data_IF_324276816061
#
_entry.id   IF_324276816061
#
_cell.length_a   1.000
_cell.length_b   1.000
_cell.length_c   1.000
_cell.angle_alpha   90.00
_cell.angle_beta   90.00
_cell.angle_gamma   90.00
#
_symmetry.space_group_name_H-M   'P 1'
#
loop_
_entity.id
_entity.type
_entity.pdbx_description
1 polymer ?
#
# COMPACT_ATOMS: atom_id res chain seq x y z
N UNK A 1 -7.33 -5.96 2.80
CA UNK A 1 -6.25 -5.15 3.43
C UNK A 1 -6.12 -5.55 4.70
N UNK A 2 -5.64 -5.74 5.93
CA UNK A 2 -5.33 -5.90 6.60
C UNK A 2 -4.33 -7.26 7.03
N UNK A 3 -4.96 -8.30 6.02
CA UNK A 3 -4.32 -9.40 6.35
C UNK A 3 -3.03 -9.23 5.17
N UNK A 4 -3.17 -8.15 3.91
CA UNK A 4 -2.16 -7.76 3.18
C UNK A 4 -0.77 -7.32 3.33
N UNK A 5 -1.24 -6.42 4.90
CA UNK A 5 -0.65 -5.73 5.70
C UNK A 5 0.11 -6.57 6.45
N UNK A 6 -0.54 -7.69 7.00
CA UNK A 6 0.44 -8.62 7.91
C UNK A 6 1.64 -9.66 7.56
N UNK A 7 0.93 -9.58 6.08
CA UNK A 7 1.20 -10.72 4.78
C UNK A 7 3.16 -9.78 4.53
N UNK A 8 2.93 -8.66 3.91
CA UNK A 8 3.96 -8.27 3.12
C UNK A 8 4.75 -6.93 3.89
N UNK A 9 3.79 -6.53 5.00
CA UNK A 9 5.09 -5.54 5.47
C UNK A 9 5.63 -6.66 7.04
N UNK A 10 7.04 -6.90 7.15
CA UNK A 10 7.52 -7.22 8.05
C UNK A 10 7.75 -6.63 9.29
N UNK A 11 7.47 -6.88 10.55
CA UNK A 11 8.02 -6.17 11.72
C UNK A 11 9.72 -6.74 11.68
N UNK A 12 10.14 -5.16 11.01
CA UNK A 12 11.77 -5.34 11.08
C UNK A 12 12.40 -3.48 11.27
N UNK A 13 12.89 -3.52 12.84
CA UNK A 13 13.13 -2.52 13.50
C UNK A 13 14.49 -2.13 12.41
N UNK A 14 14.93 -2.91 11.93
CA UNK A 14 16.77 -2.68 11.31
C UNK A 14 16.68 -1.83 10.03
N UNK A 15 15.61 -2.08 9.47
CA UNK A 15 14.78 -1.15 8.57
C UNK A 15 13.70 -0.42 8.52
N UNK A 16 13.32 -0.30 10.04
CA UNK A 16 12.50 0.69 10.63
C UNK A 16 10.87 0.33 9.91
N UNK A 17 10.49 -0.72 9.58
CA UNK A 17 9.15 -0.86 9.53
C UNK A 17 8.86 -1.68 10.92
N UNK A 18 7.67 -2.05 11.37
CA UNK A 18 6.83 -2.52 12.35
C UNK A 18 5.42 -2.50 12.52
N UNK A 19 4.30 -3.60 12.61
CA UNK A 19 3.48 -4.38 12.21
C UNK A 19 3.02 -4.54 13.14
N UNK A 20 1.65 -4.24 13.70
CA UNK A 20 0.77 -5.07 14.87
C UNK A 20 0.32 -6.11 14.78
N UNK A 21 0.58 -6.52 16.17
CA UNK A 21 0.54 -5.72 17.55
C UNK A 21 2.12 -5.21 17.86
N UNK A 22 3.03 -5.52 17.12
CA UNK A 22 4.38 -5.39 17.68
C UNK A 22 5.03 -3.74 16.90
N UNK A 23 4.27 -2.71 17.30
CA UNK A 23 4.17 -1.52 17.17
C UNK A 23 4.84 -0.77 18.59
N UNK A 24 6.06 -0.37 18.65
CA UNK A 24 6.59 0.78 19.96
C UNK A 24 5.52 2.18 20.06
N UNK A 25 4.88 2.07 21.14
CA UNK A 25 3.94 2.85 21.12
C UNK A 25 4.45 4.69 20.91
N UNK A 26 5.83 4.85 21.61
CA UNK A 26 6.24 6.02 21.41
C UNK A 26 6.54 6.11 20.00
N UNK A 27 7.03 5.51 19.14
CA UNK A 27 6.75 5.78 17.29
C UNK A 27 5.85 5.81 17.29
N UNK A 28 4.40 5.08 17.55
CA UNK A 28 2.83 5.39 16.94
C UNK A 28 2.45 6.76 17.45
N UNK A 29 2.98 7.21 18.71
CA UNK A 29 2.74 8.59 19.20
C UNK A 29 3.05 9.65 18.23
N UNK A 30 4.66 9.29 17.93
CA UNK A 30 5.26 10.36 17.30
C UNK A 30 4.70 10.61 15.56
N UNK A 31 4.37 9.75 15.14
CA UNK A 31 3.67 9.65 13.87
C UNK A 31 2.21 10.56 14.00
N UNK A 32 1.45 9.92 14.74
CA UNK A 32 0.29 10.83 14.78
C UNK A 32 0.13 12.15 15.50
N UNK A 33 0.79 11.92 16.55
CA UNK A 33 1.12 13.77 17.13
C UNK A 33 1.85 14.47 15.61
N UNK A 34 2.97 14.71 14.97
CA UNK A 34 3.44 15.17 13.69
C UNK A 34 2.47 15.28 12.57
N UNK A 35 2.73 13.90 11.69
CA UNK A 35 1.80 13.91 10.32
C UNK A 35 0.46 13.36 10.67
N UNK A 36 0.34 12.61 11.88
CA UNK A 36 -0.51 11.19 11.15
C UNK A 36 -1.81 11.89 11.74
N UNK A 37 -1.87 13.06 12.29
CA UNK A 37 -2.86 13.73 13.55
C UNK A 37 -4.49 13.14 12.70
N UNK A 38 -4.80 12.77 11.70
CA UNK A 38 -5.95 12.24 11.15
C UNK A 38 -6.73 10.38 11.25
N UNK A 39 -5.47 10.19 11.96
CA UNK A 39 -5.51 8.58 12.21
C UNK A 39 -5.55 8.37 13.76
N UNK A 40 -6.73 7.34 13.68
CA UNK A 40 -6.99 6.95 15.17
C UNK A 40 -5.49 5.91 15.69
N UNK A 41 -5.67 6.05 16.83
CA UNK A 41 -4.28 4.78 17.31
C UNK A 41 -5.00 3.29 16.71
N UNK A 42 -5.99 3.04 17.07
CA UNK A 42 -6.70 1.82 17.12
C UNK A 42 -6.35 1.31 15.54
N UNK A 43 -6.39 2.63 15.00
CA UNK A 43 -6.36 2.11 12.81
C UNK A 43 -5.05 1.92 12.40
N UNK A 44 -4.12 2.13 13.36
CA UNK A 44 -2.69 1.85 13.38
C UNK A 44 -2.21 0.20 12.68
N UNK A 45 -1.92 -0.19 11.63
CA UNK A 45 -1.80 -1.62 11.35
C UNK A 45 -0.03 -1.67 10.61
N UNK A 46 0.46 -0.72 10.34
CA UNK A 46 1.91 -0.60 10.28
C UNK A 46 2.75 0.60 10.19
N UNK A 47 3.67 0.70 10.60
CA UNK A 47 4.64 1.81 10.22
C UNK A 47 6.02 1.59 10.18
N UNK A 48 6.05 2.59 8.86
CA UNK A 48 7.59 2.27 8.19
C UNK A 48 7.77 3.98 9.20
N UNK A 49 9.15 4.06 9.66
CA UNK A 49 9.79 4.84 10.62
C UNK A 49 10.93 5.09 9.67
N UNK A 50 10.84 6.44 9.20
CA UNK A 50 12.15 7.06 8.03
C UNK A 50 13.22 8.03 9.49
N UNK A 51 12.85 7.80 10.47
CA UNK A 51 13.69 9.34 11.23
C UNK A 51 15.23 8.26 11.45
N UNK A 52 15.87 9.13 11.33
CA UNK A 52 17.58 8.94 11.81
C UNK A 52 17.44 8.39 13.73
N UNK A 53 16.51 9.25 14.32
CA UNK A 53 16.99 9.19 15.90
C UNK A 53 15.84 7.99 16.15
N UNK A 54 15.17 7.23 15.56
CA UNK A 54 14.05 6.47 15.45
C UNK A 54 12.68 7.27 15.70
N UNK A 55 12.44 8.11 16.29
CA UNK A 55 11.40 8.25 17.24
C UNK A 55 9.79 8.77 16.50
N UNK A 56 9.94 8.60 14.99
CA UNK A 56 8.73 7.95 14.25
C UNK A 56 8.09 9.45 13.90
N UNK A 57 8.80 10.46 14.37
CA UNK A 57 8.20 11.58 13.43
C UNK A 57 7.81 12.28 11.89
N UNK A 58 8.67 10.94 11.12
CA UNK A 58 8.70 10.96 9.64
C UNK A 58 8.11 9.71 8.82
N UNK A 59 8.15 9.35 7.93
CA UNK A 59 7.95 8.08 7.70
C UNK A 59 6.11 8.02 7.25
N UNK A 60 5.60 6.60 7.32
CA UNK A 60 4.87 6.03 7.33
C UNK A 60 3.63 5.29 8.19
N UNK A 61 2.25 6.11 7.59
CA UNK A 61 1.14 4.58 8.76
C UNK A 61 0.56 4.32 7.47
N UNK A 62 0.18 3.04 7.70
CA UNK A 62 -0.68 2.40 7.15
C UNK A 62 -2.00 2.01 8.04
N UNK A 63 -3.11 2.44 7.40
CA UNK A 63 -4.18 1.86 7.89
C UNK A 63 -4.82 1.11 6.81
N UNK A 64 -5.90 -0.03 7.17
CA UNK A 64 -6.91 -0.57 6.40
C UNK A 64 -7.14 0.04 5.47
N UNK A 65 -7.57 1.39 5.30
CA UNK A 65 -7.95 2.50 3.73
C UNK A 65 -6.99 3.04 2.78
N UNK A 66 -5.94 3.25 3.91
CA UNK A 66 -4.97 4.73 3.29
C UNK A 66 -3.73 4.86 3.75
N UNK A 67 -2.62 5.32 3.23
CA UNK A 67 -1.38 5.03 3.58
C UNK A 67 -1.16 6.93 3.90
N UNK A 68 -0.50 7.10 5.34
CA UNK A 68 -0.55 8.24 5.61
C UNK A 68 1.16 9.04 6.22
N UNK A 69 1.74 9.85 5.30
CA UNK A 69 3.44 9.95 5.45
C UNK A 69 4.06 11.34 5.15
N UNK A 70 4.71 11.12 5.19
CA UNK A 70 5.75 12.95 5.80
C UNK A 70 7.08 12.33 5.40
N UNK A 71 7.88 12.77 4.41
CA UNK A 71 9.13 12.30 3.77
C UNK A 71 10.29 12.83 4.93
N UNK A 72 9.92 13.85 5.43
CA UNK A 72 10.74 14.80 6.51
C UNK A 72 9.74 15.77 7.31
N UNK A 73 10.56 16.39 8.78
CA UNK A 73 9.43 17.23 9.33
C UNK A 73 9.39 18.71 8.71
N UNK A 74 9.81 19.12 7.26
CA UNK A 74 9.58 20.69 7.05
C UNK A 74 8.48 19.63 5.17
N UNK A 75 8.29 18.51 5.07
CA UNK A 75 7.28 18.15 3.80
C UNK A 75 5.99 18.52 4.48
N UNK A 76 4.94 18.48 3.83
CA UNK A 76 3.79 18.52 3.87
C UNK A 76 3.33 16.94 3.99
N UNK A 77 2.36 16.89 4.98
CA UNK A 77 1.66 15.91 5.05
C UNK A 77 0.87 15.14 3.86
N UNK A 78 1.01 13.91 3.11
CA UNK A 78 0.48 13.47 2.24
C UNK A 78 -0.11 12.01 2.69
N UNK A 79 -1.42 11.77 2.08
CA UNK A 79 -2.36 10.71 2.04
C UNK A 79 -2.71 10.08 0.70
N UNK A 80 -2.95 8.73 0.63
CA UNK A 80 -2.96 7.92 -0.21
C UNK A 80 -4.19 6.93 0.12
N UNK A 81 -5.43 6.63 -0.16
CA UNK A 81 -6.07 5.37 -0.11
C UNK A 81 -5.97 4.44 -0.69
N UNK A 82 -5.74 3.22 -0.76
CA UNK A 82 -5.68 2.74 -1.72
C UNK A 82 -6.55 2.13 -2.62
N UNK A 83 -7.59 2.66 -2.60
CA UNK A 83 -8.27 2.41 -4.25
C UNK A 83 -8.02 3.67 -4.78
N UNK A 84 -7.39 4.61 -4.65
CA UNK A 84 -6.47 5.58 -5.59
C UNK A 84 -5.68 5.42 -6.31
N UNK A 85 -4.93 4.43 -6.02
CA UNK A 85 -3.43 3.91 -6.60
C UNK A 85 -3.61 3.81 -7.70
N UNK A 86 -2.92 3.99 -8.78
CA UNK A 86 -2.94 3.53 -10.03
C UNK A 86 -1.44 3.40 -10.87
N UNK A 87 -0.33 3.47 -10.18
CA UNK A 87 0.89 3.02 -10.51
C UNK A 87 1.81 3.13 -9.31
N UNK A 88 2.39 1.97 -9.14
CA UNK A 88 3.47 2.14 -8.39
C UNK A 88 4.81 1.64 -8.63
N UNK A 89 6.00 2.54 -9.02
CA UNK A 89 7.29 2.41 -9.39
C UNK A 89 8.47 2.31 -8.13
N UNK A 90 9.16 1.37 -8.55
CA UNK A 90 10.86 1.87 -7.31
C UNK A 90 11.69 2.42 -8.26
N UNK A 91 12.67 3.41 -7.63
CA UNK A 91 13.87 3.95 -8.19
C UNK A 91 15.02 4.35 -6.88
N UNK A 92 16.25 3.74 -7.60
CA UNK A 92 16.98 3.43 -6.69
C UNK A 92 18.20 4.94 -7.02
N UNK A 93 18.61 5.90 -5.99
CA UNK A 93 19.41 6.77 -6.06
C UNK A 93 20.58 6.66 -6.61
N UNK A 94 21.12 8.04 -7.09
CA UNK A 94 22.57 7.55 -7.46
C UNK A 94 23.88 7.29 -5.91
N UNK A 95 23.14 7.69 -4.92
CA UNK A 95 23.93 7.86 -4.06
C UNK A 95 23.51 7.27 -2.65
N UNK A 96 23.27 5.85 -3.55
CA UNK A 96 22.40 4.97 -2.39
C UNK A 96 20.90 5.50 -1.66
N UNK A 97 20.03 4.68 -1.05
CA UNK A 97 19.01 5.46 -0.84
C UNK A 97 18.13 4.41 -2.14
N UNK A 98 16.64 4.70 -1.83
CA UNK A 98 15.63 4.25 -3.07
C UNK A 98 14.31 5.44 -2.55
N UNK A 99 13.37 5.24 -3.91
CA UNK A 99 12.24 6.04 -4.00
C UNK A 99 11.23 5.18 -4.24
N UNK A 100 10.16 5.11 -3.74
CA UNK A 100 8.62 4.73 -4.28
C UNK A 100 8.03 6.16 -4.89
N UNK A 101 7.46 5.86 -5.86
CA UNK A 101 7.03 6.52 -6.49
C UNK A 101 5.34 5.87 -6.68
N UNK A 102 4.13 6.68 -6.21
CA UNK A 102 2.72 6.10 -6.57
C UNK A 102 1.99 7.30 -7.25
N UNK A 103 1.52 6.61 -8.31
CA UNK A 103 0.54 8.00 -9.15
C UNK A 103 -1.15 7.13 -8.53
N UNK A 104 -1.74 8.45 -8.09
CA UNK A 104 -3.17 7.85 -7.50
C UNK A 104 -4.03 9.70 -8.01
N UNK A 105 -5.14 8.71 -7.81
CA UNK A 105 -6.16 9.34 -8.67
C UNK A 105 -7.04 10.42 -7.44
N UNK A 106 -7.12 11.66 -7.76
CA UNK A 106 -7.56 12.69 -7.00
C UNK A 106 -8.60 13.65 -7.37
N UNK A 107 -9.70 13.22 -7.04
CA UNK A 107 -10.89 13.64 -8.21
C UNK A 107 -10.68 13.33 -9.71
N UNK A 108 -10.40 13.92 -10.47
CA UNK A 108 -10.81 13.79 -12.17
C UNK A 108 -9.18 14.08 -12.06
N UNK A 109 -7.63 14.00 -11.42
CA UNK A 109 -6.47 14.21 -12.13
C UNK A 109 -5.81 12.63 -11.37
N UNK A 110 -4.80 12.27 -12.53
CA UNK A 110 -4.02 11.35 -11.31
C UNK A 110 -2.54 12.28 -10.99
N UNK A 111 -2.35 12.11 -9.58
CA UNK A 111 -1.16 12.89 -8.92
C UNK A 111 -0.45 11.87 -8.49
N UNK A 112 1.21 12.43 -9.04
CA UNK A 112 2.25 12.09 -8.97
C UNK A 112 3.10 11.53 -7.17
N UNK A 113 2.92 11.38 -6.04
CA UNK A 113 3.55 11.10 -5.03
C UNK A 113 4.57 10.32 -5.01
N UNK A 114 5.63 10.94 -3.89
CA UNK A 114 6.95 10.09 -3.90
C UNK A 114 7.22 9.75 -2.30
N UNK A 115 7.81 8.83 -1.89
CA UNK A 115 8.14 8.48 -0.43
C UNK A 115 9.62 8.21 -0.47
N UNK A 116 10.49 8.89 0.21
CA UNK A 116 11.61 8.52 0.37
C UNK A 116 12.28 7.89 1.15
N UNK A 117 13.23 6.41 0.78
CA UNK A 117 13.88 5.68 1.57
C UNK A 117 15.42 5.55 1.38
N UNK A 118 15.52 6.51 1.71
CA UNK A 118 17.08 7.25 1.52
C UNK A 118 17.65 7.02 3.11
N UNK A 119 17.35 6.85 3.89
CA UNK A 119 17.55 6.12 5.14
C UNK A 119 17.49 5.09 5.74
N UNK A 120 16.25 4.21 4.95
CA UNK A 120 16.33 2.80 5.11
C UNK A 120 15.71 1.81 4.19
N UNK A 121 16.57 1.89 2.96
CA UNK A 121 16.41 1.60 1.49
C UNK A 121 15.31 0.27 1.12
N UNK A 122 16.12 -0.48 2.20
CA UNK A 122 15.32 -2.16 2.29
C UNK A 122 13.87 -1.89 2.35
N UNK A 123 13.27 -1.03 3.06
CA UNK A 123 12.04 -0.81 3.34
C UNK A 123 11.38 -0.82 2.20
N UNK A 124 12.06 0.48 1.22
CA UNK A 124 11.06 0.23 -0.20
C UNK A 124 10.82 -0.59 -1.33
N UNK A 125 11.54 -1.88 -0.59
CA UNK A 125 11.12 -2.77 -1.59
C UNK A 125 9.85 -3.74 -1.04
N UNK A 126 9.16 -4.03 0.03
CA UNK A 126 8.46 -4.26 0.84
C UNK A 126 7.33 -3.57 0.83
N UNK A 127 7.23 -2.09 1.58
CA UNK A 127 6.40 -1.13 0.85
C UNK A 127 6.04 -0.97 -0.53
N UNK A 128 6.64 -1.27 -1.36
CA UNK A 128 6.28 -0.72 -2.84
C UNK A 128 5.74 -2.26 -3.72
N UNK A 129 5.73 -3.38 -3.03
CA UNK A 129 5.30 -4.54 -3.05
C UNK A 129 3.85 -4.62 -2.51
N UNK A 130 3.90 -4.10 -1.16
CA UNK A 130 2.70 -3.67 -0.61
C UNK A 130 1.33 -3.12 -1.28
N UNK A 131 1.83 -1.79 -1.76
CA UNK A 131 1.23 -0.99 -2.59
C UNK A 131 1.10 -1.29 -3.78
N UNK A 132 1.35 -2.20 -4.48
CA UNK A 132 0.98 -2.98 -5.80
C UNK A 132 -0.08 -3.71 -5.47
N UNK A 133 0.35 -4.38 -4.44
CA UNK A 133 -0.72 -5.64 -4.27
C UNK A 133 -2.09 -4.81 -3.62
N UNK A 134 -1.79 -4.17 -3.13
CA UNK A 134 -3.15 -3.47 -2.15
C UNK A 134 -3.71 -2.85 -3.51
N UNK A 135 -3.14 -1.80 -4.84
CA UNK A 135 -3.87 -1.46 -5.82
C UNK A 135 -4.25 -2.79 -6.55
N UNK A 136 -4.00 -3.91 -6.72
CA UNK A 136 -4.49 -5.03 -7.21
C UNK A 136 -5.64 -5.71 -6.65
N UNK A 137 -6.20 -6.16 -5.26
CA UNK A 137 -6.75 -6.00 -4.53
C UNK A 137 -8.30 -5.20 -4.70
N UNK A 138 -7.76 -3.74 -4.94
CA UNK A 138 -9.11 -3.15 -4.64
C UNK A 138 -9.37 -2.79 -5.95
N UNK A 139 -8.75 -3.43 -7.19
CA UNK A 139 -9.20 -3.33 -8.70
C UNK A 139 -10.21 -4.71 -8.28
N UNK A 140 -9.86 -5.83 -7.90
CA UNK A 140 -10.20 -6.99 -7.91
C UNK A 140 -11.88 -6.59 -7.13
N UNK A 141 -11.85 -6.61 -6.22
CA UNK A 141 -13.03 -6.05 -5.40
C UNK A 141 -13.53 -5.11 -5.83
N UNK A 142 -13.51 -4.16 -6.94
CA UNK A 142 -14.54 -3.50 -7.68
C UNK A 142 -15.37 -3.97 -8.55
N UNK A 143 -14.27 -4.49 -9.22
CA UNK A 143 -14.80 -5.75 -10.28
C UNK A 143 -16.29 -7.04 -9.83
N UNK A 144 -16.00 -7.22 -8.71
CA UNK A 144 -16.54 -8.27 -8.11
C UNK A 144 -17.64 -7.70 -7.42
N UNK A 145 -17.51 -6.33 -6.91
CA UNK A 145 -19.17 -5.61 -6.39
C UNK A 145 -19.68 -5.28 -7.67
N UNK A 146 -19.38 -5.17 -8.73
CA UNK A 146 -19.67 -4.68 -9.63
C UNK A 146 -20.92 -5.73 -10.55
N UNK A 147 -19.85 -7.10 -10.22
CA UNK A 147 -20.75 -8.31 -10.80
C UNK A 147 -21.86 -9.01 -9.39
N UNK A 148 -21.55 -8.91 -8.05
CA UNK A 148 -22.69 -8.88 -7.62
C UNK A 148 -23.69 -8.21 -7.49
N UNK A 149 -24.31 -6.76 -8.35
CA UNK A 149 -25.21 -6.04 -8.46
C UNK A 149 -25.80 -6.44 -9.65
N UNK A 150 -25.04 -7.17 -10.33
CA UNK A 150 -25.51 -7.74 -11.72
C UNK A 150 -26.13 -9.32 -11.83
N UNK A 151 -26.20 -10.56 -11.21
CA UNK A 151 -26.57 -11.47 -10.96
C UNK A 151 -25.51 -12.15 -11.57
N UNK A 152 -24.82 -12.76 -10.79
CA UNK A 152 -23.46 -13.36 -11.23
C UNK A 152 -23.17 -14.03 -12.40
N UNK A 153 -22.73 -13.47 -13.39
CA UNK A 153 -22.29 -13.81 -15.06
C UNK A 153 -21.16 -14.25 -14.62
N UNK A 154 -20.67 -15.22 -14.33
CA UNK A 154 -19.38 -16.15 -14.28
C UNK A 154 -17.75 -15.72 -15.64
N UNK A 155 -19.40 -15.35 -17.04
CA UNK A 155 -18.58 -15.22 -18.30
C UNK A 155 -17.78 -14.13 -18.10
N UNK A 156 -18.89 -13.12 -17.47
CA UNK A 156 -18.04 -11.82 -17.47
C UNK A 156 -16.98 -11.36 -16.28
N UNK A 157 -16.86 -12.32 -15.49
CA UNK A 157 -15.69 -12.53 -14.66
C UNK A 157 -14.35 -13.24 -15.29
N UNK A 158 -14.59 -14.23 -15.82
CA UNK A 158 -13.64 -14.55 -16.34
C UNK A 158 -13.04 -13.62 -17.99
N UNK A 159 -14.01 -12.83 -18.97
CA UNK A 159 -13.61 -11.75 -19.60
C UNK A 159 -12.78 -10.33 -18.94
N UNK A 160 -12.92 -9.90 -17.79
CA UNK A 160 -12.28 -9.20 -17.30
C UNK A 160 -11.14 -9.97 -17.03
N UNK A 161 -11.09 -10.94 -16.33
CA UNK A 161 -9.64 -11.44 -15.50
C UNK A 161 -8.80 -11.79 -16.97
N UNK A 162 -9.21 -12.50 -18.14
CA UNK A 162 -8.05 -12.73 -19.30
C UNK A 162 -7.58 -11.35 -20.08
N UNK A 163 -8.51 -10.14 -19.27
CA UNK A 163 -8.18 -9.01 -20.17
C UNK A 163 -7.20 -8.41 -19.47
N UNK A 164 -7.05 -9.10 -17.98
CA UNK A 164 -5.95 -8.36 -16.97
C UNK A 164 -4.76 -9.27 -17.23
N UNK A 165 -4.33 -10.16 -17.59
CA UNK A 165 -3.73 -11.43 -18.28
C UNK A 165 -3.27 -10.64 -19.33
N UNK A 166 -4.25 -10.55 -20.32
CA UNK A 166 -3.40 -10.37 -21.64
C UNK A 166 -3.02 -8.77 -21.43
N UNK A 167 -3.13 -8.15 -20.72
CA UNK A 167 -2.73 -6.86 -20.41
C UNK A 167 -1.26 -6.54 -19.92
N UNK A 168 -0.58 -7.99 -19.01
CA UNK A 168 0.25 -8.26 -18.36
C UNK A 168 0.15 -7.79 -17.19
N UNK A 169 -0.94 -7.41 -16.42
CA UNK A 169 -1.63 -7.46 -14.95
C UNK A 169 -1.42 -8.36 -14.28
N UNK A 170 -1.81 -9.71 -14.71
CA UNK A 170 -2.28 -10.61 -13.89
C UNK A 170 -1.10 -12.17 -14.47
N UNK A 171 -0.94 -12.80 -13.77
CA UNK A 171 -0.07 -13.98 -13.97
C UNK A 171 -1.07 -14.99 -14.01
N UNK A 172 -0.28 -16.10 -14.59
CA UNK A 172 -1.26 -17.18 -15.22
C UNK A 172 -1.55 -17.90 -14.05
N UNK A 173 -1.21 -17.90 -13.09
CA UNK A 173 -1.23 -18.93 -11.51
C UNK A 173 -2.17 -18.43 -11.19
N UNK A 174 -2.42 -16.21 -10.45
CA UNK A 174 -3.25 -15.72 -9.86
C UNK A 174 -4.23 -16.18 -10.50
N UNK A 175 -4.26 -16.14 -12.37
CA UNK A 175 -5.85 -16.02 -13.05
C UNK A 175 -6.63 -17.67 -12.34
N UNK A 176 -5.72 -18.72 -12.48
CA UNK A 176 -5.91 -20.21 -12.35
C UNK A 176 -6.51 -20.18 -10.76
N UNK A 177 -5.66 -19.33 -9.83
CA UNK A 177 -6.30 -19.30 -8.64
C UNK A 177 -7.85 -19.05 -8.22
N UNK A 178 -7.90 -17.35 -8.80
CA UNK A 178 -9.13 -16.58 -9.11
C UNK A 178 -10.33 -17.23 -9.71
N UNK A 179 -10.26 -18.04 -10.54
CA UNK A 179 -10.77 -18.96 -11.48
C UNK A 179 -12.03 -19.78 -10.14
N UNK A 180 -10.93 -20.55 -9.63
CA UNK A 180 -11.10 -21.75 -8.56
C UNK A 180 -12.15 -21.35 -7.70
N UNK A 181 -11.96 -19.73 -7.21
CA UNK A 181 -13.26 -19.15 -6.40
C UNK A 181 -14.00 -19.37 -7.05
N UNK A 182 -14.36 -18.94 -7.33
CA UNK A 182 -15.59 -17.99 -8.41
C UNK A 182 -16.39 -19.64 -9.08
N UNK A 183 -15.70 -20.55 -9.08
CA UNK A 183 -16.23 -21.79 -9.82
C UNK A 183 -16.99 -22.65 -8.73
N UNK A 184 -16.60 -22.43 -7.64
CA UNK A 184 -16.75 -23.20 -5.92
C UNK A 184 -17.53 -22.58 -5.20
N UNK A 185 -17.88 -21.53 -5.51
CA UNK A 185 -19.29 -20.24 -5.20
C UNK A 185 -20.96 -20.19 -5.23
#
# INVERSE_FOLDING_TARGET
>A
MEDLIRDLLPTAPEIGLFVAPNIPEDKVRGALKDYAKSVKRGDVLAQYDATWMGNGSDGAIFTSERMVFQNHDLSPTQEIRYEDIVQVTTKKKFIGGRKVYVDANRGRATVPFVIDFSGKPKAAEYVARFLQEAMLATIVDAAVSRTETRTTNVNAVEQVLNGLRDAGKLTDEDLKGMMSVISNS
#
